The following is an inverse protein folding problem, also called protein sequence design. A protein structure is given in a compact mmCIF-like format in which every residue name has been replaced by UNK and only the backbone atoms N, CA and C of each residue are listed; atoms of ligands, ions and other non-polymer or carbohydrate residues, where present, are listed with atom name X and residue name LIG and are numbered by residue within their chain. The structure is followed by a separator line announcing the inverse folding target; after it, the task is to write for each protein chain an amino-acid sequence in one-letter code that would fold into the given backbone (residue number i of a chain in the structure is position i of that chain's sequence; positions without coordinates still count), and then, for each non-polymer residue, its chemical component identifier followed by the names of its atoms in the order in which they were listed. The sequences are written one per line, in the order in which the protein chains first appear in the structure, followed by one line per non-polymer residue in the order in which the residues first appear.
data_IF_742003340869
#
_entry.id   IF_742003340869
#
_cell.length_a   1.000
_cell.length_b   1.000
_cell.length_c   1.000
_cell.angle_alpha   90.00
_cell.angle_beta   90.00
_cell.angle_gamma   90.00
#
_symmetry.space_group_name_H-M   'P 1'
#
loop_
_entity.id
_entity.type
_entity.pdbx_description
1 polymer ?
#
# COMPACT_ATOMS: atom_id res chain seq x y z
N UNK A 1 12.45 18.22 20.19
CA UNK A 1 11.40 18.59 19.04
C UNK A 1 11.03 16.82 18.77
N UNK A 2 9.43 16.51 19.20
CA UNK A 2 9.38 14.92 19.22
C UNK A 2 8.63 15.23 17.61
N UNK A 3 8.84 15.59 16.83
CA UNK A 3 8.07 15.38 15.49
C UNK A 3 8.06 13.78 14.95
N UNK A 4 7.11 12.90 15.37
CA UNK A 4 7.27 11.17 15.03
C UNK A 4 6.59 11.57 13.92
N UNK A 5 6.93 11.64 12.63
CA UNK A 5 5.86 11.45 11.42
C UNK A 5 4.92 10.55 11.83
N UNK A 6 3.87 10.73 11.37
CA UNK A 6 2.53 9.61 11.41
C UNK A 6 3.29 8.37 10.62
N UNK A 7 3.40 7.20 11.20
CA UNK A 7 3.59 5.89 10.10
C UNK A 7 2.83 5.29 9.53
N UNK A 8 2.69 5.94 8.61
CA UNK A 8 1.25 5.19 7.37
C UNK A 8 1.48 3.78 7.70
N UNK A 9 -0.22 3.48 8.32
CA UNK A 9 -0.35 1.90 9.05
C UNK A 9 -0.35 1.16 7.94
N UNK A 10 -0.47 -0.29 7.87
CA UNK A 10 -0.73 -0.99 6.96
C UNK A 10 -2.15 -1.01 6.06
N UNK A 11 -3.26 -0.98 7.04
CA UNK A 11 -4.49 -0.90 7.00
C UNK A 11 -4.67 0.41 5.99
N UNK A 12 -3.94 1.31 6.55
CA UNK A 12 -4.09 2.75 5.67
C UNK A 12 -3.61 2.86 3.78
N UNK A 13 -2.28 1.93 4.38
CA UNK A 13 -1.75 1.65 2.72
C UNK A 13 -2.94 0.98 2.01
N UNK A 14 -3.77 -0.40 2.33
CA UNK A 14 -4.74 -1.15 2.02
C UNK A 14 -5.82 -0.35 1.43
N UNK A 15 -6.28 0.75 2.17
CA UNK A 15 -7.18 1.39 2.08
C UNK A 15 -7.17 2.58 0.81
N UNK A 16 -6.29 2.79 0.69
CA UNK A 16 -5.82 3.30 -1.19
C UNK A 16 -5.93 2.40 -2.16
N UNK A 17 -5.89 1.34 -2.11
CA UNK A 17 -6.45 0.73 -2.63
C UNK A 17 -8.18 0.36 -3.17
N UNK A 18 -8.82 0.54 -1.78
CA UNK A 18 -10.01 0.21 -1.92
C UNK A 18 -10.86 1.55 -2.29
N UNK A 19 -10.17 2.81 -2.13
CA UNK A 19 -10.79 4.31 -2.06
C UNK A 19 -10.60 4.51 -3.51
N UNK A 20 -9.05 3.91 -4.33
CA UNK A 20 -9.12 4.38 -6.15
C UNK A 20 -10.00 3.73 -6.61
N UNK A 21 -10.40 4.66 -7.80
CA UNK A 21 -11.38 4.35 -8.63
C UNK A 21 -10.57 3.14 -9.90
N UNK A 22 -8.95 2.85 -9.68
CA UNK A 22 -8.10 2.24 -10.46
C UNK A 22 -7.84 0.76 -9.87
N UNK A 23 -7.89 0.18 -10.80
CA UNK A 23 -7.96 -1.64 -10.28
C UNK A 23 -6.53 -2.14 -9.81
N UNK A 24 -5.56 -1.02 -9.96
CA UNK A 24 -4.32 -0.99 -9.33
C UNK A 24 -3.68 0.18 -9.19
N UNK A 25 -2.67 0.35 -8.15
CA UNK A 25 -1.80 1.27 -8.13
C UNK A 25 -0.34 1.04 -8.00
N UNK A 26 0.49 2.15 -8.96
CA UNK A 26 1.78 1.95 -8.79
C UNK A 26 2.57 2.86 -7.28
N UNK A 27 3.79 2.04 -7.12
CA UNK A 27 4.60 2.50 -6.12
C UNK A 27 4.58 3.98 -5.56
N UNK A 28 4.71 4.47 -6.71
CA UNK A 28 4.78 6.06 -7.17
C UNK A 28 3.42 6.55 -6.64
N UNK A 29 2.57 6.15 -7.25
CA UNK A 29 1.02 6.80 -6.82
C UNK A 29 0.74 6.49 -5.11
N UNK A 30 0.98 5.29 -4.85
CA UNK A 30 1.12 4.61 -3.16
C UNK A 30 2.04 5.86 -2.28
N UNK A 31 3.23 6.26 -2.96
CA UNK A 31 4.30 6.40 -2.21
C UNK A 31 3.95 8.07 -2.08
N UNK A 32 2.77 8.77 -2.84
CA UNK A 32 3.10 10.14 -2.96
C UNK A 32 1.49 10.17 -1.98
N UNK A 33 0.48 9.29 -2.20
CA UNK A 33 -0.69 8.96 -1.32
C UNK A 33 0.02 9.08 0.06
N UNK A 34 0.74 7.91 1.15
CA UNK A 34 1.35 7.71 1.87
C UNK A 34 2.21 9.16 2.71
N UNK A 35 2.58 9.92 1.50
CA UNK A 35 3.46 11.23 2.15
C UNK A 35 4.56 10.86 2.10
N UNK A 36 5.27 9.86 1.19
CA UNK A 36 6.63 9.08 1.38
C UNK A 36 7.30 10.39 0.24
N UNK A 37 8.93 10.39 0.78
CA UNK A 37 9.58 11.09 0.29
C UNK A 37 10.50 10.32 -0.86
N UNK A 38 10.45 9.56 -0.65
CA UNK A 38 10.77 7.91 -1.79
C UNK A 38 9.87 7.20 -1.96
N UNK A 39 9.83 6.80 -3.39
CA UNK A 39 9.66 5.24 -3.65
C UNK A 39 10.02 4.18 -2.91
N UNK A 40 10.83 4.01 -2.70
CA UNK A 40 11.65 3.07 -1.69
C UNK A 40 10.94 2.71 -0.13
N UNK A 41 10.29 3.59 0.29
CA UNK A 41 9.62 4.04 1.44
C UNK A 41 8.34 3.20 1.02
N UNK A 42 7.54 3.04 0.10
CA UNK A 42 6.10 2.54 -0.19
C UNK A 42 6.65 1.37 -0.65
N UNK A 43 7.74 1.15 -1.30
CA UNK A 43 8.27 -0.33 -2.20
C UNK A 43 8.50 -1.10 -1.07
N UNK A 44 9.16 -0.90 -0.35
CA UNK A 44 9.50 -1.35 1.08
C UNK A 44 8.24 -2.29 1.78
N UNK A 45 6.75 -1.29 2.37
CA UNK A 45 5.89 -1.60 2.71
C UNK A 45 5.12 -2.58 1.67
N UNK A 46 4.88 -2.35 0.38
CA UNK A 46 4.34 -3.03 -0.47
C UNK A 46 4.67 -4.59 -0.30
N UNK A 47 6.03 -4.62 -0.77
CA UNK A 47 6.87 -5.77 -0.18
C UNK A 47 6.24 -6.56 0.77
N UNK A 48 6.71 -5.95 1.45
CA UNK A 48 5.54 -6.64 3.27
C UNK A 48 4.62 -7.17 3.11
N UNK A 49 3.38 -5.92 2.74
CA UNK A 49 2.45 -7.02 2.33
C UNK A 49 2.11 -7.65 1.55
N UNK A 50 2.86 -7.80 0.34
CA UNK A 50 2.60 -8.79 -0.40
C UNK A 50 3.20 -10.23 0.39
N UNK A 51 4.45 -9.83 1.07
CA UNK A 51 4.43 -11.14 1.81
C UNK A 51 3.38 -11.99 2.76
N UNK A 52 2.92 -10.92 3.43
CA UNK A 52 1.33 -11.56 3.84
C UNK A 52 0.51 -11.91 3.13
N UNK A 53 0.60 -11.68 1.99
CA UNK A 53 -0.54 -11.68 0.59
C UNK A 53 -2.07 -11.21 1.00
N UNK A 54 -1.53 -10.04 1.56
CA UNK A 54 -2.79 -8.53 1.16
C UNK A 54 -2.70 -7.81 0.03
N UNK A 55 -1.66 -7.84 -0.57
CA UNK A 55 -1.59 -7.35 -1.95
C UNK A 55 -0.70 -8.51 -2.85
N UNK A 56 -1.15 -7.95 -4.48
CA UNK A 56 -0.15 -8.47 -5.07
C UNK A 56 0.66 -7.58 -6.37
N UNK A 57 1.58 -8.00 -6.81
CA UNK A 57 2.28 -6.74 -7.49
C UNK A 57 2.29 -7.99 -9.10
N UNK A 58 2.98 -6.86 -10.08
CA UNK A 58 3.08 -7.10 -11.66
C UNK A 58 4.52 -6.06 -11.85
N UNK A 59 4.99 -6.73 -12.70
CA UNK A 59 6.16 -5.83 -13.05
C UNK A 59 5.51 -5.57 -14.27
N UNK A 60 4.84 -3.89 -14.63
CA UNK A 60 4.56 -2.84 -15.64
C UNK A 60 5.89 -2.03 -16.02
N UNK A 61 6.40 -1.84 -17.31
CA UNK A 61 7.52 -1.39 -17.71
C UNK A 61 8.88 -1.39 -16.79
N UNK A 62 8.88 -0.25 -16.14
CA UNK A 62 9.95 0.19 -14.94
C UNK A 62 9.88 -0.12 -13.29
N UNK A 63 8.24 -0.23 -13.11
CA UNK A 63 7.88 0.13 -12.19
C UNK A 63 7.10 -1.58 -11.97
N UNK A 64 6.39 -1.58 -10.90
CA UNK A 64 5.13 -2.30 -10.43
C UNK A 64 4.11 -1.57 -9.91
N UNK A 65 2.98 -2.35 -10.72
CA UNK A 65 1.53 -2.37 -10.24
C UNK A 65 1.32 -2.94 -9.55
N UNK A 66 0.52 -2.97 -8.34
CA UNK A 66 -0.14 -3.22 -6.80
C UNK A 66 -1.79 -3.55 -7.02
N UNK A 67 -2.02 -4.48 -6.66
CA UNK A 67 -3.72 -4.65 -6.21
C UNK A 67 -4.00 -4.97 -5.14
N UNK A 68 -5.00 -5.08 -4.26
CA UNK A 68 -5.18 -5.12 -2.50
C UNK A 68 -5.68 -7.17 -3.15
N UNK A 69 -5.40 -7.92 -2.59
CA UNK A 69 -6.43 -9.21 -2.54
C UNK A 69 -7.61 -9.37 -1.93
N UNK A 70 -8.19 -10.41 -1.67
CA UNK A 70 -9.49 -10.80 -0.97
C UNK A 70 -8.78 -10.80 0.61
N UNK A 71 -7.69 -11.48 0.93
CA UNK A 71 -6.82 -11.98 2.12
C UNK A 71 -6.67 -10.14 3.02
N UNK A 72 -6.40 -8.95 1.79
CA UNK A 72 -6.13 -7.78 2.34
C UNK A 72 -7.25 -7.16 2.54
N UNK A 73 -8.06 -7.61 2.00
CA UNK A 73 -9.95 -7.12 2.11
C UNK A 73 -9.95 -7.22 3.60
N UNK A 74 -9.97 -8.96 3.82
CA UNK A 74 -10.75 -9.56 5.20
C UNK A 74 -9.79 -8.81 6.52
N UNK A 75 -8.70 -8.41 6.00
CA UNK A 75 -7.76 -7.65 7.36
C UNK A 75 -8.21 -6.53 7.45
N UNK A 76 -8.38 -5.79 6.34
CA UNK A 76 -9.39 -4.24 6.73
C UNK A 76 -10.83 -4.30 7.48
N UNK A 77 -11.59 -5.59 7.26
CA UNK A 77 -12.91 -5.42 7.69
C UNK A 77 -12.75 -6.30 9.25
N UNK A 78 -11.33 -6.78 9.25
CA UNK A 78 -11.14 -7.14 11.46
C UNK A 78 -10.74 -6.09 11.89
N UNK A 79 -9.93 -4.92 11.54
CA UNK A 79 -9.37 -3.87 11.43
C UNK A 79 -10.06 -2.71 12.43
N UNK A 80 -11.32 -2.99 11.46
CA UNK A 80 -12.38 -2.00 12.00
C UNK A 80 -13.63 -2.39 12.77
N UNK A 81 -13.61 -3.72 13.68
CA UNK A 81 -14.00 -4.46 14.58
C UNK A 81 -13.51 -3.76 15.62
#
# INVERSE_FOLDING_TARGET
MAGRKPTVSDSEILQFFINSDDPFLTTAEVADLAGFSTNSGANKRLTELEKQGYVHSKTVGRGLAWWITDAGREYLETDDS
#
